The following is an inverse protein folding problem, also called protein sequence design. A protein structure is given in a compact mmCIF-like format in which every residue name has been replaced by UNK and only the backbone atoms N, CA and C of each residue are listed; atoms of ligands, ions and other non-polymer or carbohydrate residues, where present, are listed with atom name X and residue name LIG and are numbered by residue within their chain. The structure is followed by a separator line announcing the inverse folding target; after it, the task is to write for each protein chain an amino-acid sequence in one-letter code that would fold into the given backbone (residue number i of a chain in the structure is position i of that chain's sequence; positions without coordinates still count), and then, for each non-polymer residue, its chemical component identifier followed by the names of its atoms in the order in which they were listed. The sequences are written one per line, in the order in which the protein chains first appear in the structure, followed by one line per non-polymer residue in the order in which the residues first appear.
data_IF_268482206049
#
_entry.id   IF_268482206049
#
_cell.length_a   1.000
_cell.length_b   1.000
_cell.length_c   1.000
_cell.angle_alpha   90.00
_cell.angle_beta   90.00
_cell.angle_gamma   90.00
#
_symmetry.space_group_name_H-M   'P 1'
#
loop_
_entity.id
_entity.type
_entity.pdbx_description
1 polymer ?
#
# COMPACT_ATOMS: atom_id res chain seq x y z
N UNK A 1 -5.51 3.24 -4.76
CA UNK A 1 -4.72 4.21 -2.93
C UNK A 1 -4.03 5.46 -3.64
N UNK A 2 -2.95 6.17 -4.14
CA UNK A 2 -1.90 6.72 -4.30
C UNK A 2 -2.56 8.20 -4.43
N UNK A 3 -4.24 7.85 -5.54
CA UNK A 3 -4.53 9.35 -5.49
C UNK A 3 -5.89 9.64 -4.17
N UNK A 4 -5.96 8.58 -3.36
CA UNK A 4 -6.94 9.27 -2.08
C UNK A 4 -5.92 9.57 -1.44
N UNK A 5 -4.48 8.82 -1.23
CA UNK A 5 -3.20 9.78 -0.29
C UNK A 5 -3.30 11.42 -1.00
N UNK A 6 -3.00 11.64 -2.20
CA UNK A 6 -3.00 13.15 -2.27
C UNK A 6 -4.44 13.32 -2.47
N UNK A 7 -5.87 13.22 -2.14
CA UNK A 7 -6.75 13.54 -2.32
C UNK A 7 -6.76 13.86 -0.25
N UNK A 8 -6.60 13.25 0.39
CA UNK A 8 -6.35 13.37 2.33
C UNK A 8 -5.53 15.05 2.50
N UNK A 9 -4.42 14.95 1.37
CA UNK A 9 -3.71 16.15 1.66
C UNK A 9 -3.93 17.43 0.86
N UNK A 10 -5.05 17.66 -0.36
CA UNK A 10 -5.76 18.64 -1.07
C UNK A 10 -6.45 18.69 -0.24
N UNK A 11 -7.60 17.68 0.50
CA UNK A 11 -9.34 17.67 1.04
C UNK A 11 -9.46 17.96 2.45
N UNK A 12 -8.04 17.31 2.96
CA UNK A 12 -7.98 17.59 4.73
C UNK A 12 -8.36 18.16 5.47
N UNK A 13 -8.86 19.75 4.97
CA UNK A 13 -9.10 20.27 5.84
C UNK A 13 -11.08 19.91 6.51
N UNK A 14 -11.39 19.44 5.53
CA UNK A 14 -13.10 19.24 5.71
C UNK A 14 -12.93 17.84 6.21
N UNK A 15 -13.62 18.04 7.66
CA UNK A 15 -13.92 16.61 7.84
C UNK A 15 -14.55 15.51 7.22
N UNK A 16 -15.58 15.76 6.44
CA UNK A 16 -16.53 15.37 5.45
C UNK A 16 -16.03 14.55 4.27
N UNK A 17 -15.34 15.09 3.75
CA UNK A 17 -14.54 14.56 2.72
C UNK A 17 -12.78 13.79 3.09
N UNK A 18 -12.42 14.00 4.16
CA UNK A 18 -11.56 13.67 4.83
C UNK A 18 -12.54 11.60 5.05
N UNK A 19 -13.51 11.77 5.95
CA UNK A 19 -14.18 10.61 6.18
C UNK A 19 -14.53 9.17 4.79
N UNK A 20 -14.94 10.64 3.75
CA UNK A 20 -15.48 9.66 2.46
C UNK A 20 -13.74 8.80 1.68
N UNK A 21 -12.93 10.16 2.03
CA UNK A 21 -11.37 9.61 1.45
C UNK A 21 -11.01 8.19 2.12
N UNK A 22 -10.77 8.03 3.69
CA UNK A 22 -10.63 6.99 4.38
C UNK A 22 -11.47 5.96 4.30
N UNK A 23 -13.24 6.11 3.83
CA UNK A 23 -14.23 4.79 3.67
C UNK A 23 -13.94 4.22 2.02
N UNK A 24 -13.12 5.24 1.34
CA UNK A 24 -12.75 4.49 0.05
C UNK A 24 -11.30 3.67 0.33
N UNK A 25 -10.21 4.10 1.35
CA UNK A 25 -9.12 3.88 1.45
C UNK A 25 -9.47 2.46 2.45
N UNK A 26 -10.40 2.36 3.08
CA UNK A 26 -10.54 0.84 3.94
C UNK A 26 -11.09 0.28 2.85
N UNK A 27 -11.80 -0.07 1.64
CA UNK A 27 -12.70 -0.54 0.70
C UNK A 27 -11.69 -1.22 -0.13
N UNK A 28 -10.22 -0.04 -0.20
CA UNK A 28 -9.41 -1.20 -1.37
C UNK A 28 -8.46 -1.51 -0.88
N UNK A 29 -7.77 -1.15 0.44
CA UNK A 29 -7.00 -1.80 1.59
C UNK A 29 -7.36 -2.89 1.94
N UNK A 30 -8.86 -3.42 2.31
CA UNK A 30 -8.83 -4.79 2.78
C UNK A 30 -8.90 -5.54 1.36
N UNK A 31 -9.24 -5.61 0.13
CA UNK A 31 -9.64 -5.94 -1.21
C UNK A 31 -7.66 -6.91 -0.98
N UNK A 32 -6.59 -5.81 -1.34
CA UNK A 32 -5.63 -6.56 -1.52
C UNK A 32 -5.38 -7.48 -0.78
N UNK A 33 -5.32 -8.27 0.56
CA UNK A 33 -4.29 -9.08 1.95
C UNK A 33 -5.86 -10.36 0.76
N UNK A 34 -6.55 -10.29 0.51
CA UNK A 34 -7.34 -11.28 -0.09
C UNK A 34 -6.70 -11.83 -1.26
N UNK A 35 -6.68 -10.68 -2.41
CA UNK A 35 -6.27 -10.86 -3.19
C UNK A 35 -4.08 -11.63 -3.56
N UNK A 36 -3.79 -11.04 -2.85
CA UNK A 36 -2.33 -11.42 -2.52
C UNK A 36 -2.42 -13.13 -1.98
N UNK A 37 -2.96 -13.65 -1.07
CA UNK A 37 -3.22 -15.30 -0.29
C UNK A 37 -3.72 -15.62 -1.48
N UNK A 38 -4.35 -15.45 -2.43
CA UNK A 38 -5.10 -16.32 -2.84
C UNK A 38 -4.01 -16.40 -4.15
N UNK A 39 -3.40 -15.16 -4.61
CA UNK A 39 -2.35 -15.61 -5.21
C UNK A 39 -1.14 -15.88 -5.17
N UNK A 40 -0.51 -16.63 -3.85
CA UNK A 40 0.41 -17.51 -3.92
C UNK A 40 -0.10 -18.09 -3.52
N UNK A 41 -1.07 -18.74 -2.97
CA UNK A 41 -1.35 -20.15 -3.41
C UNK A 41 -1.51 -20.63 -4.04
N UNK A 42 -2.09 -20.10 -5.08
CA UNK A 42 -1.47 -20.35 -7.11
C UNK A 42 -0.46 -20.51 -7.29
N UNK A 43 0.62 -19.70 -6.73
CA UNK A 43 1.89 -19.50 -7.71
C UNK A 43 3.03 -20.10 -6.42
N UNK A 44 2.62 -20.68 -5.82
CA UNK A 44 3.62 -22.11 -4.50
C UNK A 44 2.59 -22.71 -4.36
N UNK A 45 1.91 -23.23 -4.71
CA UNK A 45 1.19 -24.26 -3.93
C UNK A 45 1.68 -25.45 -3.35
N UNK A 46 2.87 -25.93 -3.50
CA UNK A 46 4.09 -27.04 -2.76
C UNK A 46 4.27 -26.40 -1.68
N UNK A 47 4.73 -24.77 -1.94
CA UNK A 47 5.53 -24.34 -0.19
C UNK A 47 4.52 -23.56 -0.23
N UNK A 48 3.75 -23.60 0.31
CA UNK A 48 2.79 -22.41 0.57
C UNK A 48 2.71 -21.79 1.75
N UNK A 49 3.31 -22.90 2.89
CA UNK A 49 3.61 -22.39 4.23
C UNK A 49 4.83 -21.45 4.93
N UNK A 50 6.25 -22.34 3.99
CA UNK A 50 7.51 -21.00 3.32
C UNK A 50 6.64 -19.59 2.78
N UNK A 51 6.04 -19.75 1.59
CA UNK A 51 5.98 -19.03 0.82
C UNK A 51 5.10 -17.67 1.75
N UNK A 52 4.06 -18.15 2.30
CA UNK A 52 3.42 -17.32 4.08
C UNK A 52 4.24 -16.56 4.80
N UNK A 53 4.46 -17.54 5.18
CA UNK A 53 6.06 -17.32 6.19
C UNK A 53 6.97 -15.86 5.43
N UNK A 54 7.52 -15.77 4.74
CA UNK A 54 8.02 -14.77 3.60
C UNK A 54 7.17 -13.70 3.80
N UNK A 55 5.88 -13.88 2.98
CA UNK A 55 5.06 -12.60 2.55
C UNK A 55 4.92 -11.89 4.05
N UNK A 56 3.86 -12.46 4.75
CA UNK A 56 4.16 -11.99 6.57
C UNK A 56 5.24 -11.15 6.90
N UNK A 57 6.49 -11.95 6.64
CA UNK A 57 7.70 -11.01 7.58
C UNK A 57 8.05 -9.72 6.73
N UNK A 58 7.93 -9.68 5.06
CA UNK A 58 8.12 -8.83 4.16
C UNK A 58 7.10 -7.98 4.20
N UNK A 59 5.96 -7.90 4.68
CA UNK A 59 4.74 -6.78 4.70
C UNK A 59 5.29 -6.35 6.32
N UNK A 60 5.75 -7.00 7.77
CA UNK A 60 5.92 -6.75 8.71
C UNK A 60 6.95 -5.73 8.70
N UNK A 61 8.83 -6.29 7.25
CA UNK A 61 8.99 -5.49 7.64
C UNK A 61 9.21 -4.22 6.88
N UNK A 62 8.17 -3.88 5.70
CA UNK A 62 7.68 -2.75 5.08
C UNK A 62 6.52 -1.94 5.78
N UNK A 63 5.75 -2.66 6.97
CA UNK A 63 5.35 -1.74 8.00
C UNK A 63 6.24 -1.04 8.80
N UNK A 64 7.44 -1.88 9.30
CA UNK A 64 8.10 -1.27 10.14
C UNK A 64 8.61 -0.08 9.71
N UNK A 65 9.41 0.30 8.46
CA UNK A 65 9.75 0.77 7.46
C UNK A 65 8.97 1.77 7.72
N UNK A 66 7.94 2.01 6.99
CA UNK A 66 6.86 2.74 6.48
C UNK A 66 6.79 3.83 8.14
N UNK A 67 6.58 3.10 9.38
CA UNK A 67 6.05 3.87 9.76
C UNK A 67 7.23 4.50 10.62
N UNK A 68 8.45 4.17 10.83
CA UNK A 68 9.58 4.34 11.30
C UNK A 68 10.41 5.63 10.30
N UNK A 69 10.48 5.93 8.57
CA UNK A 69 10.41 6.91 7.81
C UNK A 69 9.42 7.80 7.72
N UNK A 70 7.81 7.19 7.96
CA UNK A 70 7.31 7.86 8.25
C UNK A 70 6.41 8.94 9.19
N UNK A 71 7.32 7.99 10.48
CA UNK A 71 7.45 9.43 11.83
C UNK A 71 8.23 10.14 11.43
N UNK A 72 9.56 9.96 10.85
CA UNK A 72 10.44 10.96 11.18
C UNK A 72 10.15 11.50 10.12
N UNK A 73 9.53 11.66 8.69
CA UNK A 73 8.87 12.48 8.08
C UNK A 73 7.61 13.75 8.53
N UNK A 74 6.89 13.01 9.49
CA UNK A 74 5.57 13.47 10.14
C UNK A 74 5.97 14.48 10.94
N UNK A 75 7.53 14.28 11.75
CA UNK A 75 7.99 14.96 13.01
C UNK A 75 8.94 16.14 12.40
N UNK A 76 9.10 15.79 11.36
CA UNK A 76 10.21 16.99 10.40
C UNK A 76 9.57 17.81 9.69
N UNK A 77 8.38 17.50 8.79
CA UNK A 77 7.91 18.23 8.23
C UNK A 77 6.38 18.57 7.98
N UNK A 78 5.71 17.73 8.98
CA UNK A 78 3.94 18.12 9.41
C UNK A 78 3.58 17.00 8.89
N UNK A 79 2.47 16.64 8.78
CA UNK A 79 1.41 15.03 8.92
C UNK A 79 0.98 15.08 7.09
N UNK A 80 1.13 16.17 6.32
CA UNK A 80 1.04 15.64 4.51
C UNK A 80 2.13 14.94 4.02
N UNK A 81 3.07 14.75 4.70
CA UNK A 81 4.38 14.61 3.93
C UNK A 81 4.67 12.86 4.22
N UNK A 82 3.66 12.53 5.27
CA UNK A 82 3.44 10.58 5.56
C UNK A 82 2.53 10.10 4.18
N UNK A 83 1.31 11.38 4.15
CA UNK A 83 0.83 11.11 2.66
C UNK A 83 1.28 10.86 1.44
N UNK A 84 2.22 12.07 1.36
CA UNK A 84 3.05 11.94 0.04
C UNK A 84 4.23 11.16 -0.19
N UNK A 85 4.25 10.53 0.71
CA UNK A 85 5.82 9.24 0.66
C UNK A 85 5.02 8.22 0.92
N UNK A 86 3.14 8.06 1.31
CA UNK A 86 2.58 6.62 0.69
C UNK A 86 2.22 6.30 -0.88
N UNK A 87 1.63 8.25 -1.19
CA UNK A 87 1.16 8.26 -2.24
C UNK A 87 2.03 7.70 -3.90
N UNK A 88 3.45 8.34 -3.21
CA UNK A 88 4.94 7.58 -3.95
C UNK A 88 4.74 6.32 -4.35
N UNK A 89 5.19 5.93 -3.26
CA UNK A 89 5.61 4.03 -2.68
C UNK A 89 4.15 3.83 -3.56
N UNK A 90 2.69 3.82 -3.23
CA UNK A 90 1.63 3.26 -3.86
C UNK A 90 1.31 3.67 -5.60
N UNK A 91 2.10 4.88 -6.00
CA UNK A 91 1.98 4.79 -7.72
C UNK A 91 3.31 4.07 -7.73
N UNK A 92 4.59 3.93 -7.47
CA UNK A 92 5.76 3.57 -7.45
C UNK A 92 5.59 1.65 -7.69
N UNK A 93 4.79 1.21 -7.13
CA UNK A 93 4.26 -0.20 -6.88
C UNK A 93 2.93 -0.58 -7.95
N UNK A 94 2.19 0.38 -8.33
CA UNK A 94 1.64 0.12 -9.31
C UNK A 94 1.97 0.21 -10.93
N UNK A 95 3.29 1.38 -10.74
CA UNK A 95 4.47 0.93 -11.96
C UNK A 95 4.57 -0.42 -12.42
N UNK A 96 5.46 -0.56 -11.14
CA UNK A 96 5.87 -1.84 -11.19
C UNK A 96 5.25 -2.86 -11.36
N UNK A 97 3.80 -2.99 -10.98
CA UNK A 97 3.19 -3.90 -11.05
C UNK A 97 2.46 -4.07 -12.55
N UNK A 98 2.49 -3.00 -13.50
CA UNK A 98 1.63 -2.85 -14.77
C UNK A 98 2.92 -3.51 -15.28
N UNK A 99 4.42 -3.08 -15.07
CA UNK A 99 5.59 -3.26 -15.71
C UNK A 99 5.55 -4.99 -16.09
N UNK A 100 5.36 -5.45 -14.52
CA UNK A 100 5.75 -7.05 -14.69
C UNK A 100 4.77 -7.58 -15.62
N UNK A 101 3.68 -7.18 -15.16
CA UNK A 101 2.51 -7.44 -16.46
C UNK A 101 2.18 -7.81 -17.79
N UNK A 102 3.17 -6.70 -18.01
CA UNK A 102 3.64 -6.55 -19.35
C UNK A 102 4.58 -7.40 -19.90
N UNK A 103 5.53 -7.84 -18.72
CA UNK A 103 7.03 -8.59 -19.19
C UNK A 103 6.56 -9.98 -19.03
N UNK A 104 5.52 -10.56 -18.37
CA UNK A 104 5.31 -11.72 -18.92
C UNK A 104 4.65 -12.46 -19.63
N UNK A 105 5.74 -13.30 -21.11
CA UNK A 105 5.24 -14.13 -22.19
C UNK A 105 3.58 -14.69 -22.08
N UNK A 106 2.77 -14.26 -22.68
CA UNK A 106 1.12 -14.82 -23.01
C UNK A 106 1.47 -16.48 -23.32
#
# INVERSE_FOLDING_TARGET
MAVLALGLIALGSSAAFTAILLIGWGTFGTAAPVGWGTWLSRTMPDDTEAGGGLQVATIQLAITLGASIGGVLFDSFGWWTTFLFAAVLLGGSSLLAGAAWHSTPR
#
